data_IF_352968325404
#
_entry.id   IF_352968325404
#
_cell.length_a   1.000
_cell.length_b   1.000
_cell.length_c   1.000
_cell.angle_alpha   90.00
_cell.angle_beta   90.00
_cell.angle_gamma   90.00
#
_symmetry.space_group_name_H-M   'P 1'
#
loop_
_entity.id
_entity.type
_entity.pdbx_description
1 polymer ?
#
# COMPACT_ATOMS: atom_id res chain seq x y z
N UNK A 1 12.64 1.85 -2.36
CA UNK A 1 13.99 1.07 -2.90
C UNK A 1 14.08 0.03 -2.60
N UNK A 2 13.63 -0.50 -1.30
CA UNK A 2 14.33 -2.09 -0.94
C UNK A 2 13.79 -3.13 -1.51
N UNK A 3 12.89 -3.16 -1.91
CA UNK A 3 11.75 -4.03 -3.11
C UNK A 3 12.04 -4.13 -4.42
N UNK A 4 12.32 -2.96 -4.77
CA UNK A 4 13.29 -2.74 -5.68
C UNK A 4 14.76 -3.45 -5.93
N UNK A 5 15.45 -3.67 -5.35
CA UNK A 5 16.65 -4.01 -4.89
C UNK A 5 16.80 -5.13 -4.53
N UNK A 6 15.54 -6.04 -4.25
CA UNK A 6 15.20 -7.67 -3.92
C UNK A 6 15.49 -8.25 -5.17
N UNK A 7 16.06 -9.13 -4.92
CA UNK A 7 16.70 -10.41 -6.31
C UNK A 7 15.43 -11.20 -6.85
N UNK A 8 14.73 -11.24 -5.98
CA UNK A 8 13.15 -11.93 -6.07
C UNK A 8 12.19 -10.94 -6.58
N UNK A 9 12.41 -9.99 -7.04
CA UNK A 9 11.32 -9.07 -7.87
C UNK A 9 12.39 -8.75 -9.12
N UNK A 10 11.33 -8.79 -9.90
CA UNK A 10 12.15 -8.18 -11.18
C UNK A 10 11.67 -6.51 -11.19
N UNK A 11 12.20 -5.90 -11.96
CA UNK A 11 11.76 -5.02 -12.35
C UNK A 11 10.48 -4.38 -12.92
N UNK A 12 9.87 -5.52 -14.23
CA UNK A 12 8.33 -5.44 -14.41
C UNK A 12 7.52 -5.55 -13.58
N UNK A 13 8.30 -6.49 -12.69
CA UNK A 13 7.27 -6.83 -11.39
C UNK A 13 7.04 -5.53 -10.26
N UNK A 14 8.28 -5.21 -10.35
CA UNK A 14 8.22 -3.89 -9.28
C UNK A 14 7.28 -1.96 -9.52
N UNK A 15 7.92 -2.19 -11.04
CA UNK A 15 6.36 -1.69 -12.07
C UNK A 15 5.10 -1.62 -11.99
N UNK A 16 4.71 -2.93 -12.33
CA UNK A 16 3.61 -3.27 -12.36
C UNK A 16 2.50 -3.74 -11.00
N UNK A 17 3.33 -3.82 -9.56
CA UNK A 17 2.30 -3.96 -8.73
C UNK A 17 3.17 -3.18 -7.47
N UNK A 18 4.43 -3.01 -7.44
CA UNK A 18 4.92 -2.77 -6.00
C UNK A 18 4.65 -0.81 -6.50
N UNK A 19 4.78 -0.51 -7.40
CA UNK A 19 4.75 1.04 -7.76
C UNK A 19 4.10 1.93 -7.64
N UNK A 20 2.30 0.77 -7.44
CA UNK A 20 1.05 1.51 -6.92
C UNK A 20 0.79 1.77 -5.70
N UNK A 21 1.75 0.65 -5.03
CA UNK A 21 1.46 0.73 -3.46
C UNK A 21 1.73 2.05 -2.43
N UNK A 22 0.79 1.97 -1.97
CA UNK A 22 0.99 3.53 -1.10
C UNK A 22 1.31 3.23 0.25
N UNK A 23 2.31 3.50 1.16
CA UNK A 23 2.41 3.39 2.74
C UNK A 23 1.27 4.26 3.29
N UNK A 24 1.02 3.86 4.21
CA UNK A 24 -0.16 4.54 5.15
C UNK A 24 0.50 4.46 6.55
N UNK A 25 1.08 5.66 7.21
CA UNK A 25 1.82 5.71 7.78
C UNK A 25 0.60 5.83 9.22
N UNK A 26 -0.49 6.66 9.27
CA UNK A 26 -1.51 6.26 10.11
C UNK A 26 -2.27 5.56 10.80
N UNK A 27 -2.26 4.42 9.75
CA UNK A 27 -2.54 3.08 10.13
C UNK A 27 -1.41 1.62 10.35
N UNK A 28 -0.47 2.19 10.39
CA UNK A 28 1.12 1.35 10.56
C UNK A 28 1.18 1.70 11.72
N UNK A 29 2.22 0.47 12.73
CA UNK A 29 2.48 0.67 13.83
C UNK A 29 3.43 0.11 13.83
N UNK A 30 4.23 0.00 15.02
CA UNK A 30 5.97 -0.53 15.02
C UNK A 30 6.06 -2.21 14.45
N UNK A 31 4.75 -2.71 14.62
CA UNK A 31 4.88 -4.43 14.25
C UNK A 31 4.16 -4.43 12.91
N UNK A 32 3.51 -3.70 12.25
CA UNK A 32 2.58 -3.81 11.30
C UNK A 32 2.56 -2.59 10.50
N UNK A 33 2.81 -3.23 9.11
CA UNK A 33 3.00 -1.87 7.97
C UNK A 33 1.79 -1.87 7.05
N UNK A 34 0.97 -1.00 6.76
CA UNK A 34 0.37 -0.76 5.98
C UNK A 34 0.18 0.22 4.78
N UNK A 35 -0.25 -0.95 3.80
CA UNK A 35 -0.36 -0.09 2.46
C UNK A 35 -1.14 -0.13 2.27
N UNK A 36 -1.90 0.95 0.95
CA UNK A 36 -2.91 1.38 0.11
C UNK A 36 -2.78 0.10 -1.53
N UNK A 37 -3.65 -0.51 -1.78
CA UNK A 37 -3.35 -0.68 -3.17
C UNK A 37 -4.71 0.29 -3.96
N UNK A 38 -4.95 0.48 -4.85
CA UNK A 38 -5.73 1.38 -5.65
C UNK A 38 -6.98 0.67 -6.38
N UNK A 39 -6.62 -0.78 -6.33
CA UNK A 39 -8.25 -1.93 -6.63
C UNK A 39 -7.54 -2.78 -5.90
N UNK A 40 -9.11 -3.61 -5.83
CA UNK A 40 -9.04 -4.97 -5.24
C UNK A 40 -8.09 -5.80 -6.01
N UNK A 41 -8.22 -6.02 -6.79
CA UNK A 41 -7.26 -7.00 -7.87
C UNK A 41 -6.19 -7.20 -7.39
N UNK A 42 -5.62 -6.04 -7.63
CA UNK A 42 -3.30 -5.73 -6.74
C UNK A 42 -3.84 -5.61 -5.57
N UNK A 43 -5.00 -5.88 -4.34
CA UNK A 43 -4.31 -6.13 -3.15
C UNK A 43 -4.50 -7.11 -3.17
N UNK A 44 -5.50 -7.80 -3.61
CA UNK A 44 -5.45 -9.40 -3.73
C UNK A 44 -4.24 -10.06 -3.84
N UNK A 45 -3.70 -10.27 -5.22
CA UNK A 45 -2.50 -10.46 -5.89
C UNK A 45 -1.21 -10.45 -5.04
N UNK A 46 -1.34 -8.53 -4.99
CA UNK A 46 0.09 -8.45 -4.17
C UNK A 46 0.10 -9.31 -2.59
N UNK A 47 -1.08 -9.05 -1.96
CA UNK A 47 -1.23 -10.10 -0.76
C UNK A 47 -0.91 -11.54 -0.97
N UNK A 48 -1.30 -12.27 -1.57
CA UNK A 48 -1.36 -13.58 -2.13
C UNK A 48 0.23 -14.14 -2.60
N UNK A 49 0.67 -13.34 -3.99
CA UNK A 49 1.85 -13.07 -4.27
C UNK A 49 3.16 -13.13 -3.23
N UNK A 50 3.15 -11.87 -3.09
CA UNK A 50 4.38 -11.02 -2.26
C UNK A 50 4.51 -10.98 -0.89
N UNK A 51 3.06 -11.25 0.04
CA UNK A 51 3.46 -11.03 1.17
C UNK A 51 3.81 -11.31 2.17
N UNK A 52 4.32 -12.81 2.39
CA UNK A 52 5.25 -13.21 2.90
C UNK A 52 6.87 -12.41 2.57
N UNK A 53 7.42 -12.06 1.55
CA UNK A 53 8.32 -11.55 1.18
C UNK A 53 7.99 -9.92 1.62
N UNK A 54 7.20 -9.44 1.24
CA UNK A 54 7.18 -8.09 2.20
C UNK A 54 7.30 -7.93 3.87
N UNK A 55 6.46 -9.26 4.56
CA UNK A 55 7.10 -9.16 5.87
C UNK A 55 8.35 -10.13 5.74
N UNK A 56 9.06 -10.70 4.84
CA UNK A 56 10.52 -10.73 5.51
C UNK A 56 11.75 -9.51 5.29
N UNK A 57 11.32 -9.03 3.77
CA UNK A 57 12.00 -7.67 3.85
C UNK A 57 12.05 -6.52 4.78
N UNK A 58 10.70 -6.07 5.56
CA UNK A 58 10.58 -5.42 6.41
C UNK A 58 10.82 -6.22 7.49
N UNK A 59 11.28 -7.34 8.23
CA UNK A 59 11.63 -7.09 9.43
C UNK A 59 13.39 -7.79 9.34
N UNK A 60 13.55 -7.66 7.99
CA UNK A 60 14.93 -7.86 8.08
C UNK A 60 15.69 -6.08 8.21
N UNK A 61 15.00 -5.31 7.29
CA UNK A 61 15.31 -4.12 7.51
C UNK A 61 14.63 -3.56 8.42
N UNK A 62 15.04 -3.07 9.58
CA UNK A 62 14.26 -1.93 9.99
C UNK A 62 14.42 -1.05 9.65
N UNK A 63 13.12 -0.57 9.41
CA UNK A 63 12.48 0.37 8.38
C UNK A 63 11.57 1.63 9.03
N UNK A 64 12.06 2.81 9.68
CA UNK A 64 11.26 3.62 10.41
C UNK A 64 10.67 3.24 11.15
N UNK A 65 9.46 3.39 11.68
CA UNK A 65 8.93 2.64 13.11
C UNK A 65 8.87 0.94 13.32
N UNK A 66 8.94 0.37 12.32
CA UNK A 66 9.33 -1.14 12.18
C UNK A 66 10.34 -2.01 12.60
N UNK A 67 10.00 -1.49 13.81
CA UNK A 67 11.52 -1.88 14.64
C UNK A 67 11.35 -3.49 15.09
N UNK A 68 10.19 -4.06 14.98
CA UNK A 68 9.84 -4.95 15.82
C UNK A 68 10.60 -6.43 14.98
N UNK A 69 11.27 -7.37 16.06
CA UNK A 69 12.08 -8.61 14.84
C UNK A 69 11.00 -8.86 13.48
N UNK A 70 9.85 -8.93 14.02
CA UNK A 70 8.40 -9.93 12.63
C UNK A 70 7.50 -8.75 12.60
N UNK A 71 7.83 -8.23 11.19
CA UNK A 71 6.37 -7.38 11.28
C UNK A 71 5.42 -7.63 10.18
N UNK A 72 4.64 -7.84 10.31
CA UNK A 72 3.33 -7.88 9.91
C UNK A 72 3.16 -6.89 8.66
N UNK A 73 2.58 -7.23 7.62
CA UNK A 73 2.08 -6.52 6.17
C UNK A 73 0.45 -6.83 5.99
N UNK A 74 0.17 -5.50 5.94
CA UNK A 74 -1.70 -5.68 5.65
C UNK A 74 -2.02 -4.55 4.21
N UNK A 75 -2.71 -5.02 3.36
CA UNK A 75 -2.63 -4.04 2.02
C UNK A 75 -4.29 -4.47 2.08
N UNK A 76 -4.87 -2.69 1.90
CA UNK A 76 -5.82 -2.71 1.66
C UNK A 76 -5.84 -1.88 0.27
N UNK A 77 -7.43 -1.45 0.11
CA UNK A 77 -8.50 -0.64 -0.73
C UNK A 77 -8.21 0.43 -0.25
N UNK A 78 -7.73 1.70 -1.34
CA UNK A 78 -7.27 3.07 -0.96
C UNK A 78 -9.00 3.04 -0.62
N UNK A 79 -9.73 4.02 0.09
CA UNK A 79 -10.91 3.91 0.56
C UNK A 79 -11.36 5.63 -1.40
N UNK A 80 -12.26 5.03 -1.64
CA UNK A 80 -12.76 6.19 -2.85
C UNK A 80 -13.23 7.18 -1.77
N UNK A 81 -12.34 8.37 -1.89
CA UNK A 81 -12.85 9.90 -1.69
C UNK A 81 -14.13 10.22 -1.82
N UNK A 82 -15.18 9.69 -1.22
CA UNK A 82 -16.14 10.33 -0.88
C UNK A 82 -16.34 12.03 -1.63
N UNK A 83 -16.25 12.61 -2.72
CA UNK A 83 -16.27 14.02 -3.06
C UNK A 83 -17.32 13.59 -3.08
N UNK A 84 -17.95 14.47 -2.03
CA UNK A 84 -19.53 15.16 -1.42
C UNK A 84 -19.17 16.76 -2.10
N UNK A 85 -19.22 16.46 -3.56
CA UNK A 85 -19.34 17.53 -4.46
C UNK A 85 -20.85 17.75 -4.87
N UNK A 86 -21.79 18.16 -3.48
CA UNK A 86 -22.39 19.09 -3.72
C UNK A 86 -22.28 20.31 -4.78
N UNK A 87 -22.78 20.10 -5.74
CA UNK A 87 -22.71 20.96 -7.11
C UNK A 87 -24.12 21.59 -6.61
N UNK A 88 -24.16 23.50 -5.81
CA UNK A 88 -24.52 24.07 -5.86
C UNK A 88 -25.15 24.68 -6.93
N UNK A 89 -25.97 24.00 -7.90
CA UNK A 89 -25.89 24.49 -9.49
C UNK A 89 -27.16 25.44 -8.53
N UNK A 90 -27.33 26.86 -8.47
CA UNK A 90 -28.35 27.34 -8.34
C UNK A 90 -28.39 28.10 -8.86
N UNK A 91 -30.05 27.58 -10.20
CA UNK A 91 -30.27 28.00 -11.46
C UNK A 91 -31.47 28.92 -11.33
N UNK A 92 -30.83 29.99 -10.46
CA UNK A 92 -31.63 31.49 -10.77
C UNK A 92 -31.43 32.02 -11.65
N UNK A 93 -32.70 31.37 -12.56
CA UNK A 93 -32.58 32.94 -13.91
C UNK A 93 -33.56 33.53 -13.11
N UNK A 94 -33.84 34.68 -13.43
CA UNK A 94 -34.15 35.59 -13.55
C UNK A 94 -34.22 36.91 -14.34
#
# INVERSE_FOLDING_TARGET
ALVKQNSKVSLIEYENYFSQLKYNPNASKSDIAFFYAPNKVLCTTITAKYGALLKEILSQNKVGMHLAHSVDVRIEVAPKIQVNAQSNINYKAT
#
